data_IF_090784307022
#
_entry.id   IF_090784307022
#
_cell.length_a   1.000
_cell.length_b   1.000
_cell.length_c   1.000
_cell.angle_alpha   90.00
_cell.angle_beta   90.00
_cell.angle_gamma   90.00
#
_symmetry.space_group_name_H-M   'P 1'
#
loop_
_entity.id
_entity.type
_entity.pdbx_description
1 polymer ?
#
# COMPACT_ATOMS: atom_id res chain seq x y z
N UNK A 1 11.10 -23.72 31.43
CA UNK A 1 9.47 -23.30 30.39
C UNK A 1 8.61 -24.04 30.90
N UNK A 2 7.20 -23.20 31.26
CA UNK A 2 6.23 -23.91 31.96
C UNK A 2 5.17 -23.63 30.73
N UNK A 3 4.46 -24.28 29.84
CA UNK A 3 3.59 -23.86 28.97
C UNK A 3 2.28 -24.60 29.04
N UNK A 4 1.21 -24.11 29.05
CA UNK A 4 0.22 -24.49 29.15
C UNK A 4 -0.69 -24.11 28.04
N UNK A 5 -1.47 -25.64 27.46
CA UNK A 5 -2.04 -25.73 25.93
C UNK A 5 -3.11 -25.98 26.66
N UNK A 6 -4.31 -25.22 26.14
CA UNK A 6 -5.99 -25.43 26.28
C UNK A 6 -6.96 -25.73 25.34
N UNK A 7 -7.44 -27.05 25.02
CA UNK A 7 -8.19 -27.71 23.76
C UNK A 7 -7.01 -28.88 23.50
N UNK A 8 -7.62 -29.92 23.44
CA UNK A 8 -6.77 -30.98 22.81
C UNK A 8 -7.69 -31.58 21.45
N UNK A 9 -8.01 -30.41 20.59
CA UNK A 9 -8.50 -30.45 19.53
C UNK A 9 -7.10 -31.22 18.62
N UNK A 10 -7.28 -30.99 17.09
CA UNK A 10 -6.38 -31.34 16.39
C UNK A 10 -5.08 -30.27 16.76
N UNK A 11 -5.12 -29.21 16.42
CA UNK A 11 -4.14 -28.21 16.71
C UNK A 11 -3.60 -28.42 17.92
N UNK A 12 -4.27 -28.96 19.52
CA UNK A 12 -3.77 -28.82 20.70
C UNK A 12 -2.39 -30.06 20.66
N UNK A 13 -3.55 -31.43 20.25
CA UNK A 13 -2.56 -32.74 19.87
C UNK A 13 -1.40 -32.68 19.02
N UNK A 14 -1.14 -31.28 17.80
CA UNK A 14 -0.06 -31.55 17.09
C UNK A 14 0.74 -30.35 18.22
N UNK A 15 0.47 -29.83 18.44
CA UNK A 15 1.13 -28.81 19.24
C UNK A 15 1.80 -29.59 20.59
N UNK A 16 1.05 -30.43 21.56
CA UNK A 16 1.71 -30.96 22.72
C UNK A 16 3.43 -31.97 21.94
N UNK A 17 2.61 -32.58 20.84
CA UNK A 17 3.93 -33.09 20.62
C UNK A 17 5.09 -32.71 20.16
N UNK A 18 5.04 -31.28 19.66
CA UNK A 18 6.58 -30.71 19.40
C UNK A 18 6.43 -29.15 20.49
N UNK A 19 6.08 -29.62 21.32
CA UNK A 19 6.57 -28.76 22.32
C UNK A 19 6.35 -29.46 23.68
N UNK A 20 7.56 -29.80 24.08
CA UNK A 20 7.94 -30.85 25.38
C UNK A 20 7.89 -30.32 26.20
N UNK A 21 7.13 -31.01 27.67
CA UNK A 21 7.21 -30.49 28.83
C UNK A 21 6.02 -29.97 28.93
N UNK A 22 4.82 -29.33 27.90
CA UNK A 22 3.86 -28.63 27.96
C UNK A 22 2.62 -29.76 28.96
N UNK A 23 1.75 -28.96 29.61
CA UNK A 23 0.44 -29.25 30.08
C UNK A 23 -0.40 -28.99 29.08
N UNK A 24 -1.35 -29.70 28.94
CA UNK A 24 -2.61 -29.94 27.57
C UNK A 24 -3.85 -29.87 29.08
N UNK A 25 -4.84 -28.69 28.77
CA UNK A 25 -5.89 -29.21 29.03
C UNK A 25 -7.02 -29.90 27.98
N UNK A 26 -8.00 -30.58 28.26
CA UNK A 26 -9.12 -31.09 27.63
C UNK A 26 -10.64 -31.79 28.27
N UNK A 27 -10.89 -30.99 27.60
CA UNK A 27 -12.86 -31.25 28.37
C UNK A 27 -13.47 -32.74 27.85
N UNK A 28 -13.13 -33.13 27.36
CA UNK A 28 -13.49 -34.03 26.31
C UNK A 28 -13.07 -35.42 26.78
N UNK A 29 -13.08 -36.48 27.36
CA UNK A 29 -12.70 -37.48 28.19
C UNK A 29 -12.23 -38.43 26.79
N UNK A 30 -12.89 -39.00 26.07
CA UNK A 30 -12.04 -39.42 24.76
C UNK A 30 -10.91 -38.77 24.21
N UNK A 31 -11.05 -37.53 23.90
CA UNK A 31 -9.86 -37.07 23.67
C UNK A 31 -8.40 -36.59 24.42
N UNK A 32 -9.04 -36.52 25.65
CA UNK A 32 -7.81 -36.83 26.81
C UNK A 32 -6.86 -37.88 27.27
N UNK A 33 -7.84 -39.50 27.01
CA UNK A 33 -7.13 -40.63 26.88
C UNK A 33 -6.39 -40.89 26.26
N UNK A 34 -6.59 -40.35 24.62
CA UNK A 34 -5.98 -40.16 24.06
C UNK A 34 -4.46 -39.20 24.01
N UNK A 35 -4.17 -38.25 24.28
CA UNK A 35 -3.41 -37.54 24.56
C UNK A 35 -2.86 -37.62 25.90
N UNK A 36 -3.40 -38.70 27.01
CA UNK A 36 -2.92 -38.77 27.82
C UNK A 36 -2.08 -40.18 27.55
N UNK A 37 -2.36 -41.13 27.04
CA UNK A 37 -1.32 -42.58 26.41
C UNK A 37 -0.13 -41.35 25.86
N UNK A 38 0.06 -40.49 25.03
CA UNK A 38 1.31 -40.33 24.31
C UNK A 38 2.33 -40.13 25.38
N UNK A 39 3.27 -40.73 25.41
CA UNK A 39 4.77 -40.50 25.59
C UNK A 39 4.66 -39.42 26.16
N UNK A 40 5.14 -38.95 27.29
CA UNK A 40 6.29 -37.37 27.30
C UNK A 40 5.01 -36.08 27.62
N UNK A 41 3.63 -36.55 27.76
CA UNK A 41 2.85 -35.72 27.22
C UNK A 41 1.63 -35.85 29.02
N UNK A 42 1.54 -34.59 29.72
CA UNK A 42 1.08 -34.52 30.85
C UNK A 42 -0.36 -33.81 30.40
N UNK A 43 -1.52 -34.03 30.68
CA UNK A 43 -2.46 -33.76 30.45
C UNK A 43 -3.69 -33.86 31.55
N UNK A 44 -4.24 -32.97 31.44
CA UNK A 44 -5.40 -32.74 32.95
C UNK A 44 -6.72 -32.29 31.92
N UNK A 45 -7.43 -33.55 32.61
CA UNK A 45 -9.20 -33.57 32.04
C UNK A 45 -9.82 -32.29 32.97
N UNK A 46 -10.62 -31.82 32.30
CA UNK A 46 -11.58 -30.15 32.83
C UNK A 46 -11.52 -29.66 31.67
N UNK A 47 -12.18 -28.18 31.51
CA UNK A 47 -12.92 -27.38 31.12
C UNK A 47 -12.04 -26.02 31.28
N UNK A 48 -10.87 -25.76 30.27
CA UNK A 48 -9.99 -24.67 30.16
C UNK A 48 -11.09 -23.18 31.05
N UNK A 49 -11.96 -22.66 30.92
CA UNK A 49 -12.60 -21.98 31.24
C UNK A 49 -12.79 -21.99 32.69
N UNK A 50 -12.41 -22.99 33.30
CA UNK A 50 -12.38 -22.87 34.89
C UNK A 50 -11.13 -22.50 35.37
N UNK A 51 -11.37 -21.46 35.85
CA UNK A 51 -10.21 -20.91 37.23
C UNK A 51 -9.62 -22.25 37.75
N UNK A 52 -10.35 -23.04 38.01
CA UNK A 52 -9.66 -24.07 38.92
C UNK A 52 -8.71 -25.22 38.19
N UNK A 53 -9.54 -25.17 37.09
CA UNK A 53 -8.61 -26.04 36.23
C UNK A 53 -7.61 -25.65 35.85
N UNK A 54 -6.77 -24.50 35.44
CA UNK A 54 -6.00 -24.07 34.73
C UNK A 54 -4.99 -24.06 36.20
N UNK A 55 -5.35 -23.59 37.20
CA UNK A 55 -4.23 -23.50 38.57
C UNK A 55 -3.92 -25.28 38.77
N UNK A 56 -5.07 -26.01 38.56
CA UNK A 56 -4.45 -27.59 39.10
C UNK A 56 -3.69 -27.60 37.74
N UNK A 57 -3.03 -27.21 36.57
CA UNK A 57 -2.48 -27.31 35.25
C UNK A 57 -1.19 -26.40 35.94
N UNK A 58 -0.94 -25.50 36.61
CA UNK A 58 -0.29 -25.06 37.02
C UNK A 58 0.48 -23.64 36.52
N UNK A 59 -0.93 -22.93 36.53
CA UNK A 59 -1.04 -21.79 35.54
C UNK A 59 -0.02 -20.35 36.55
N UNK A 60 -0.09 -20.14 38.02
CA UNK A 60 0.64 -19.75 38.71
C UNK A 60 2.13 -19.20 37.75
N UNK A 61 2.53 -20.44 37.66
CA UNK A 61 3.68 -20.29 37.47
C UNK A 61 4.14 -20.56 35.87
N UNK A 62 2.95 -20.48 35.25
CA UNK A 62 2.74 -20.12 33.51
C UNK A 62 3.57 -19.39 33.04
N UNK A 63 4.81 -19.89 32.08
CA UNK A 63 5.69 -18.85 31.12
C UNK A 63 4.66 -18.55 29.98
N UNK A 64 4.17 -19.40 29.99
CA UNK A 64 3.32 -18.94 28.31
C UNK A 64 2.15 -20.21 28.18
N UNK A 65 0.58 -19.31 27.87
CA UNK A 65 -0.38 -20.30 27.63
C UNK A 65 -0.99 -20.26 26.59
N UNK A 66 -1.29 -21.33 25.69
CA UNK A 66 -1.79 -21.33 24.97
C UNK A 66 -3.04 -21.58 24.42
N UNK A 67 -3.97 -21.28 23.85
CA UNK A 67 -5.40 -21.59 23.52
C UNK A 67 -5.83 -21.59 22.68
N UNK A 68 -6.47 -22.85 22.10
CA UNK A 68 -6.49 -23.76 20.63
C UNK A 68 -7.96 -24.24 20.95
N UNK A 69 -9.08 -23.84 21.25
CA UNK A 69 -9.92 -24.61 21.05
C UNK A 69 -10.91 -24.01 20.25
N UNK A 70 -11.80 -24.56 19.69
CA UNK A 70 -12.87 -24.10 18.72
C UNK A 70 -13.66 -23.17 19.05
N UNK A 71 -14.14 -22.42 20.17
CA UNK A 71 -14.75 -21.63 20.64
C UNK A 71 -14.39 -20.18 21.28
N UNK A 72 -14.48 -19.20 20.69
CA UNK A 72 -14.14 -18.07 20.75
C UNK A 72 -14.14 -17.26 22.26
N UNK A 73 -14.94 -17.66 23.29
CA UNK A 73 -15.58 -17.43 23.95
C UNK A 73 -14.92 -17.95 25.31
N UNK A 74 -14.66 -19.22 24.87
CA UNK A 74 -13.80 -19.64 25.63
C UNK A 74 -12.52 -19.47 25.70
N UNK A 75 -11.84 -19.43 24.35
CA UNK A 75 -10.49 -18.32 24.09
C UNK A 75 -10.55 -17.48 24.92
N UNK A 76 -11.05 -16.58 24.44
CA UNK A 76 -11.35 -15.36 25.40
C UNK A 76 -11.43 -15.20 26.95
N UNK A 77 -11.92 -16.34 27.45
CA UNK A 77 -12.30 -16.20 28.78
C UNK A 77 -11.01 -16.52 29.26
N UNK A 78 -10.51 -17.80 28.95
CA UNK A 78 -8.81 -18.53 29.26
C UNK A 78 -8.01 -17.31 29.35
N UNK A 79 -7.89 -16.34 28.14
CA UNK A 79 -6.97 -15.39 28.40
C UNK A 79 -6.85 -14.52 29.15
N UNK A 80 -8.32 -13.96 29.17
CA UNK A 80 -8.24 -13.20 30.63
C UNK A 80 -8.51 -13.15 31.90
N UNK A 81 -8.05 -14.46 32.07
CA UNK A 81 -8.20 -15.53 33.52
C UNK A 81 -6.57 -15.46 33.51
N UNK A 82 -5.85 -16.17 32.02
CA UNK A 82 -4.24 -16.29 32.40
C UNK A 82 -3.30 -14.77 32.31
N UNK A 83 -4.01 -13.64 32.08
CA UNK A 83 -3.75 -12.11 32.22
C UNK A 83 -3.92 -11.70 33.46
N UNK A 84 -4.66 -12.15 34.06
CA UNK A 84 -4.84 -12.01 35.61
C UNK A 84 -3.66 -12.51 36.61
N UNK A 85 -3.56 -13.54 36.04
CA UNK A 85 -1.85 -14.37 36.86
C UNK A 85 -0.81 -13.88 36.12
N UNK A 86 -0.80 -12.50 35.41
CA UNK A 86 0.38 -12.41 34.98
C UNK A 86 1.47 -12.94 33.73
N UNK A 87 0.41 -14.06 33.41
CA UNK A 87 1.24 -14.59 32.41
C UNK A 87 1.25 -13.47 31.24
N UNK A 88 2.95 -13.68 30.81
CA UNK A 88 3.58 -12.52 29.77
C UNK A 88 3.11 -13.51 27.97
N UNK A 89 3.27 -14.52 28.50
CA UNK A 89 3.33 -14.93 26.63
C UNK A 89 1.66 -15.91 26.86
N UNK A 90 0.46 -14.86 26.18
CA UNK A 90 -0.18 -15.80 25.75
C UNK A 90 -1.24 -15.63 23.99
N UNK A 91 -1.26 -16.64 23.83
CA UNK A 91 -1.42 -17.11 22.16
C UNK A 91 -2.88 -17.43 22.32
N UNK A 92 -3.73 -16.41 22.09
CA UNK A 92 -4.74 -17.46 21.27
C UNK A 92 -5.85 -17.36 20.15
N UNK A 93 -5.89 -18.15 19.76
CA UNK A 93 -6.72 -18.45 18.65
C UNK A 93 -7.99 -17.72 18.51
N UNK A 94 -8.58 -17.12 17.53
CA UNK A 94 -9.66 -16.63 17.43
C UNK A 94 -10.52 -16.76 15.76
N UNK A 95 -11.48 -17.83 16.04
CA UNK A 95 -11.68 -18.05 14.36
C UNK A 95 -13.26 -17.24 13.78
N UNK A 96 -13.54 -16.62 14.70
CA UNK A 96 -14.72 -15.11 13.82
C UNK A 96 -13.58 -14.06 13.80
N UNK A 97 -13.42 -13.53 12.64
CA UNK A 97 -12.66 -12.28 12.35
C UNK A 97 -13.53 -10.73 13.35
N UNK A 98 -15.26 -11.17 13.17
CA UNK A 98 -15.65 -9.68 14.12
C UNK A 98 -15.35 -9.85 15.45
N UNK A 99 -14.57 -10.77 15.80
CA UNK A 99 -14.09 -10.58 17.90
C UNK A 99 -13.30 -9.68 17.85
N UNK A 100 -12.73 -9.66 16.76
CA UNK A 100 -11.41 -8.99 16.59
C UNK A 100 -10.65 -7.83 17.20
N UNK A 101 -11.88 -6.77 17.40
CA UNK A 101 -11.81 -5.50 18.43
C UNK A 101 -11.82 -6.22 20.01
N UNK A 102 -12.15 -6.99 20.58
CA UNK A 102 -12.48 -7.71 21.32
C UNK A 102 -11.44 -8.35 22.16
N UNK A 103 -11.02 -9.16 21.15
CA UNK A 103 -9.52 -9.96 21.39
C UNK A 103 -8.25 -8.64 21.64
N UNK A 104 -7.96 -8.19 21.15
CA UNK A 104 -7.51 -6.96 21.06
C UNK A 104 -7.21 -6.04 22.38
N UNK A 105 -8.32 -5.62 22.95
CA UNK A 105 -8.33 -5.04 24.29
C UNK A 105 -7.62 -6.29 25.54
N UNK A 106 -7.79 -7.32 25.54
CA UNK A 106 -6.10 -8.08 26.48
C UNK A 106 -5.10 -7.77 26.08
N UNK A 107 -4.62 -7.18 25.00
CA UNK A 107 -3.16 -7.13 25.01
C UNK A 107 -2.73 -8.21 24.99
N UNK A 108 -3.17 -9.53 23.97
CA UNK A 108 -2.17 -10.74 24.25
C UNK A 108 -0.72 -10.68 23.24
N UNK A 109 0.01 -11.58 23.36
CA UNK A 109 1.25 -11.83 22.62
C UNK A 109 1.23 -11.77 21.46
N UNK A 110 0.04 -12.45 21.26
CA UNK A 110 -0.66 -13.22 19.48
C UNK A 110 -1.80 -13.53 19.46
N UNK A 111 -2.61 -12.90 18.78
CA UNK A 111 -4.23 -13.73 18.38
C UNK A 111 -3.81 -14.25 16.95
N UNK A 112 -3.92 -15.82 16.62
CA UNK A 112 -4.27 -16.36 15.60
C UNK A 112 -5.72 -16.39 15.14
N UNK A 113 -6.21 -15.83 13.93
CA UNK A 113 -7.14 -16.12 13.32
C UNK A 113 -6.78 -16.92 12.06
N UNK A 114 -7.34 -18.35 12.07
CA UNK A 114 -6.95 -19.60 11.13
C UNK A 114 -7.72 -18.95 10.04
N UNK A 115 -9.42 -18.82 10.03
CA UNK A 115 -10.13 -18.24 8.91
C UNK A 115 -9.34 -16.68 8.00
N UNK A 116 -8.55 -15.85 8.61
CA UNK A 116 -8.10 -14.79 7.78
C UNK A 116 -6.90 -14.91 7.41
N UNK A 117 -5.86 -15.69 7.83
CA UNK A 117 -4.79 -16.68 7.34
C UNK A 117 -5.29 -17.12 5.92
N UNK A 118 -6.23 -18.32 6.47
CA UNK A 118 -6.77 -19.29 4.93
C UNK A 118 -7.19 -18.49 3.95
N UNK A 119 -7.98 -17.09 4.45
CA UNK A 119 -8.71 -16.45 3.18
C UNK A 119 -7.46 -15.49 2.73
N UNK A 120 -6.62 -14.73 3.08
CA UNK A 120 -4.94 -14.57 2.80
C UNK A 120 -5.11 -15.14 1.39
N UNK A 121 -4.58 -16.62 2.37
CA UNK A 121 -3.45 -17.50 1.37
C UNK A 121 -4.59 -18.19 0.44
N UNK A 122 -5.56 -18.08 0.48
CA UNK A 122 -6.22 -18.58 -0.72
C UNK A 122 -6.44 -17.40 -1.86
N UNK A 123 -7.15 -15.99 -1.37
CA UNK A 123 -6.72 -14.89 -2.40
C UNK A 123 -5.33 -14.74 -2.81
N UNK A 124 -4.34 -15.01 -2.48
CA UNK A 124 -2.85 -15.10 -3.01
C UNK A 124 -2.77 -16.12 -4.17
N UNK A 125 -3.12 -17.39 -4.00
CA UNK A 125 -3.41 -18.46 -4.66
C UNK A 125 -4.16 -18.28 -6.08
N UNK A 126 -5.10 -17.73 -5.64
CA UNK A 126 -6.20 -17.68 -6.85
C UNK A 126 -5.96 -16.32 -7.31
N UNK A 127 -5.55 -15.01 -7.08
CA UNK A 127 -4.67 -14.09 -7.59
C UNK A 127 -3.37 -13.82 -7.14
N UNK A 128 -2.50 -14.91 -7.86
CA UNK A 128 -1.13 -14.25 -7.28
C UNK A 128 -0.75 -13.21 -8.34
N UNK A 129 -0.43 -12.37 -7.16
CA UNK A 129 -0.28 -10.78 -7.13
C UNK A 129 -1.57 -9.72 -6.49
N UNK A 130 -2.80 -10.58 -6.00
CA UNK A 130 -3.46 -9.71 -5.47
C UNK A 130 -2.39 -9.15 -4.25
N UNK A 131 -2.79 -7.54 -4.46
CA UNK A 131 -1.40 -6.63 -3.85
C UNK A 131 -0.75 -6.82 -2.72
N UNK A 132 0.34 -6.46 -2.21
CA UNK A 132 1.20 -6.26 -1.59
C UNK A 132 0.94 -3.87 -1.91
N UNK A 133 0.02 -4.00 -0.87
CA UNK A 133 0.03 -2.85 -0.35
C UNK A 133 1.09 -1.83 -1.56
N UNK A 134 0.75 -0.75 -2.51
CA UNK A 134 1.44 0.09 -3.38
C UNK A 134 1.73 1.09 -2.97
N UNK A 135 3.16 1.33 -2.15
CA UNK A 135 3.42 2.31 -1.33
C UNK A 135 5.02 3.23 -2.38
N UNK A 136 4.79 4.59 -2.54
CA UNK A 136 6.03 5.47 -2.49
C UNK A 136 7.08 4.98 -1.76
N UNK A 137 8.26 4.94 -2.29
CA UNK A 137 9.31 3.91 -1.12
C UNK A 137 10.17 5.18 -1.65
N UNK A 138 10.34 5.15 -3.35
CA UNK A 138 11.31 6.02 -3.97
C UNK A 138 10.92 6.96 -4.59
N UNK A 139 11.29 8.18 -4.55
CA UNK A 139 10.80 9.50 -5.27
C UNK A 139 11.80 10.08 -5.87
N UNK A 140 12.29 10.13 -7.65
CA UNK A 140 13.42 10.75 -7.73
C UNK A 140 13.19 12.28 -8.42
N UNK A 141 13.90 12.95 -8.59
CA UNK A 141 13.42 14.33 -8.80
C UNK A 141 14.65 14.45 -9.90
N UNK A 142 14.53 14.94 -11.18
CA UNK A 142 15.55 15.09 -12.35
C UNK A 142 15.48 16.56 -12.14
N UNK A 143 17.27 17.17 -12.20
CA UNK A 143 17.29 18.58 -12.17
C UNK A 143 17.24 18.99 -13.31
N UNK A 144 16.62 19.42 -14.30
CA UNK A 144 16.58 20.13 -15.59
C UNK A 144 17.33 21.47 -15.65
N UNK A 145 16.79 21.87 -14.99
CA UNK A 145 17.50 23.40 -14.88
C UNK A 145 17.66 24.06 -13.34
N UNK A 146 18.34 25.13 -13.08
CA UNK A 146 17.85 25.48 -11.55
C UNK A 146 16.93 26.94 -11.55
N UNK A 147 16.82 27.17 -12.38
CA UNK A 147 15.29 28.31 -12.65
C UNK A 147 14.38 27.47 -12.22
N UNK A 148 14.21 26.01 -12.62
CA UNK A 148 13.03 25.05 -12.88
C UNK A 148 12.30 24.24 -11.39
N UNK A 149 13.41 24.03 -10.55
CA UNK A 149 13.63 22.88 -9.63
C UNK A 149 12.27 23.09 -9.13
N UNK A 150 12.02 24.32 -8.49
CA UNK A 150 11.22 24.70 -7.18
C UNK A 150 9.88 24.09 -7.67
N UNK A 151 9.34 23.91 -8.62
CA UNK A 151 8.28 22.62 -8.41
C UNK A 151 7.84 21.47 -8.32
N UNK A 152 9.01 20.52 -9.10
CA UNK A 152 8.80 19.13 -8.81
C UNK A 152 9.73 18.82 -7.44
N UNK A 153 10.55 19.62 -6.93
CA UNK A 153 10.96 19.62 -5.63
C UNK A 153 9.89 19.50 -4.50
N UNK A 154 9.22 20.86 -4.61
CA UNK A 154 7.68 21.47 -3.85
C UNK A 154 6.78 19.96 -3.23
N UNK A 155 7.09 19.54 -4.67
CA UNK A 155 5.59 18.03 -4.97
C UNK A 155 6.41 16.66 -4.29
N UNK A 156 7.38 16.67 -4.87
CA UNK A 156 8.40 15.62 -3.90
C UNK A 156 8.02 15.64 -3.08
N UNK A 157 8.86 16.49 -2.42
CA UNK A 157 9.03 16.62 -1.36
C UNK A 157 7.84 16.61 -0.09
N UNK A 158 6.45 16.86 -0.72
CA UNK A 158 5.38 17.07 0.23
C UNK A 158 4.69 15.46 0.33
N UNK A 159 5.18 15.10 -0.93
CA UNK A 159 5.12 13.41 -1.08
C UNK A 159 5.69 12.72 0.02
N UNK A 160 6.96 12.78 -0.30
CA UNK A 160 8.01 12.70 0.50
C UNK A 160 8.04 12.52 2.02
N UNK A 161 6.75 13.50 2.77
CA UNK A 161 6.65 13.74 3.76
C UNK A 161 5.75 13.00 4.16
N UNK A 162 5.01 12.30 3.66
CA UNK A 162 3.36 11.71 4.13
C UNK A 162 3.20 10.80 3.73
N UNK A 163 4.65 9.94 3.30
CA UNK A 163 4.77 9.02 2.77
C UNK A 163 5.74 8.18 2.87
N UNK A 164 7.29 8.83 4.26
CA UNK A 164 8.53 8.24 4.02
C UNK A 164 9.25 7.91 3.44
N UNK A 165 8.97 8.49 1.99
CA UNK A 165 9.89 8.09 0.63
C UNK A 165 11.26 8.32 0.73
N UNK A 166 11.66 7.61 0.33
CA UNK A 166 13.39 8.18 0.31
C UNK A 166 13.37 9.29 -1.01
N UNK A 167 13.61 10.15 -0.76
CA UNK A 167 13.86 11.64 -2.17
C UNK A 167 15.04 11.31 -2.72
N UNK A 168 15.51 11.50 -4.36
CA UNK A 168 16.49 11.40 -4.66
C UNK A 168 16.68 12.46 -5.44
N UNK A 169 17.39 13.72 -5.63
CA UNK A 169 17.48 14.72 -6.66
C UNK A 169 18.69 14.19 -7.80
N UNK A 170 18.45 14.11 -8.91
CA UNK A 170 19.66 13.81 -9.82
C UNK A 170 19.40 14.54 -11.09
N UNK A 171 21.00 15.69 -10.64
CA UNK A 171 21.64 16.31 -11.40
C UNK A 171 22.31 16.07 -12.45
N UNK A 172 22.92 17.04 -13.57
CA UNK A 172 24.14 16.44 -13.84
C UNK A 172 25.46 17.85 -13.90
N UNK A 173 24.61 19.01 -13.16
CA UNK A 173 25.81 19.83 -12.56
C UNK A 173 25.55 20.21 -11.25
N UNK A 174 26.38 20.91 -10.14
CA UNK A 174 26.42 21.34 -8.81
C UNK A 174 25.94 21.52 -8.99
N UNK A 175 25.83 23.44 -10.06
CA UNK A 175 25.53 24.81 -9.55
C UNK A 175 23.68 24.22 -9.51
N UNK A 176 23.57 23.39 -10.01
CA UNK A 176 21.46 23.44 -9.86
C UNK A 176 20.65 23.20 -8.83
N UNK A 177 21.69 23.14 -7.60
CA UNK A 177 20.94 22.74 -6.23
C UNK A 177 21.52 23.38 -5.09
N UNK A 178 21.02 24.76 -5.19
CA UNK A 178 21.16 25.57 -4.17
C UNK A 178 20.41 25.65 -2.53
N UNK A 179 18.92 26.19 -3.03
CA UNK A 179 17.78 26.12 -1.60
C UNK A 179 17.41 24.90 -1.27
N UNK A 180 17.30 23.92 -1.91
CA UNK A 180 16.66 22.82 -2.40
C UNK A 180 17.85 21.69 -0.90
N UNK A 181 18.65 22.12 -0.82
CA UNK A 181 19.99 21.23 -0.29
C UNK A 181 19.96 22.07 1.23
N UNK A 182 19.82 23.03 1.23
CA UNK A 182 19.11 23.65 2.43
C UNK A 182 18.03 23.28 3.22
N UNK A 183 16.96 23.35 2.60
CA UNK A 183 15.33 22.74 3.12
C UNK A 183 15.81 21.84 3.54
N UNK A 184 16.01 20.10 2.52
CA UNK A 184 16.34 19.02 3.01
C UNK A 184 17.46 18.67 3.96
N UNK A 185 18.40 19.98 4.59
CA UNK A 185 19.22 19.40 5.92
C UNK A 185 18.57 19.92 6.43
N UNK A 186 17.42 20.80 7.02
CA UNK A 186 16.21 21.04 8.09
C UNK A 186 15.41 20.05 8.37
N UNK A 187 15.24 19.15 7.27
CA UNK A 187 14.37 18.16 7.15
C UNK A 187 14.88 16.66 7.88
N UNK A 188 14.36 15.92 8.50
CA UNK A 188 14.87 14.62 8.97
C UNK A 188 14.18 13.61 8.33
N UNK A 189 14.62 13.45 7.08
CA UNK A 189 13.70 13.00 5.97
C UNK A 189 14.93 12.17 5.14
N UNK A 190 14.45 10.61 4.63
CA UNK A 190 15.64 9.92 3.91
C UNK A 190 15.97 10.87 2.53
N UNK A 191 16.81 11.82 2.29
CA UNK A 191 16.95 12.27 1.11
C UNK A 191 18.25 12.58 0.80
N UNK A 192 18.60 12.20 -0.56
CA UNK A 192 20.11 12.62 -1.11
C UNK A 192 20.22 13.13 -2.45
N UNK A 193 21.27 14.02 -2.87
CA UNK A 193 21.47 14.72 -4.31
C UNK A 193 22.60 14.08 -4.74
N UNK A 194 22.23 13.72 -5.77
CA UNK A 194 23.45 12.70 -6.98
C UNK A 194 23.65 13.74 -8.00
N UNK A 195 25.13 14.24 -8.54
CA UNK A 195 25.11 15.03 -8.89
C UNK A 195 26.15 13.69 -9.61
N UNK A 196 25.58 13.62 -11.45
CA UNK A 196 26.57 12.62 -12.33
C UNK A 196 26.72 13.51 -13.61
N UNK A 197 28.75 13.52 -13.85
CA UNK A 197 28.67 14.20 -14.80
C UNK A 197 27.90 13.24 -16.27
N UNK A 198 27.46 14.49 -17.08
CA UNK A 198 26.94 13.72 -18.99
C UNK A 198 25.62 14.17 -18.79
N UNK A 199 24.55 13.50 -19.60
CA UNK A 199 23.34 13.03 -20.21
C UNK A 199 22.52 13.51 -18.60
N UNK A 200 21.50 14.06 -18.57
CA UNK A 200 20.66 14.04 -17.57
C UNK A 200 19.73 12.78 -17.83
N UNK A 201 19.39 12.06 -18.39
CA UNK A 201 18.87 10.91 -18.82
C UNK A 201 19.54 9.85 -18.18
N UNK A 202 20.72 9.49 -18.86
CA UNK A 202 21.79 8.74 -18.39
C UNK A 202 21.86 8.95 -16.60
N UNK A 203 21.88 9.93 -16.19
CA UNK A 203 22.14 10.22 -14.64
C UNK A 203 21.19 9.68 -14.19
N UNK A 204 20.03 9.81 -14.45
CA UNK A 204 18.50 9.01 -13.88
C UNK A 204 17.94 7.77 -14.08
N UNK A 205 18.66 7.10 -15.16
CA UNK A 205 18.81 5.46 -15.19
C UNK A 205 19.55 4.85 -14.35
N UNK A 206 20.76 5.44 -13.73
CA UNK A 206 21.60 5.06 -12.98
C UNK A 206 20.83 5.33 -11.43
N UNK A 207 19.92 6.10 -11.25
CA UNK A 207 19.29 6.02 -10.19
C UNK A 207 18.07 5.46 -10.21
N UNK A 208 17.07 5.14 -11.00
CA UNK A 208 15.83 4.92 -11.71
C UNK A 208 15.43 3.41 -11.00
N UNK A 209 16.40 2.52 -10.98
CA UNK A 209 16.08 1.26 -10.28
C UNK A 209 15.57 1.27 -9.30
N UNK A 210 14.10 0.91 -9.29
CA UNK A 210 13.20 0.76 -7.98
C UNK A 210 12.98 2.07 -7.66
N UNK A 211 12.88 3.19 -8.48
CA UNK A 211 11.92 4.04 -8.14
C UNK A 211 10.36 3.88 -8.72
N UNK A 212 9.43 4.42 -7.79
CA UNK A 212 8.21 4.33 -7.78
C UNK A 212 7.31 5.43 -8.15
N UNK A 213 8.22 6.38 -8.04
CA UNK A 213 7.83 7.84 -8.82
C UNK A 213 8.96 8.92 -9.66
N UNK A 214 8.96 9.35 -10.79
CA UNK A 214 9.74 10.57 -10.83
C UNK A 214 8.87 11.70 -11.04
N UNK A 215 9.37 12.67 -10.43
CA UNK A 215 8.73 13.70 -10.12
C UNK A 215 9.41 15.00 -11.33
N UNK A 216 8.82 15.70 -12.07
CA UNK A 216 9.88 16.35 -12.92
C UNK A 216 8.97 17.45 -12.98
N UNK A 217 9.55 19.02 -13.08
CA UNK A 217 9.44 20.08 -13.79
C UNK A 217 8.32 20.41 -15.06
N UNK A 218 7.70 21.34 -15.09
CA UNK A 218 7.56 21.34 -16.28
C UNK A 218 8.55 22.07 -17.52
N UNK A 219 8.66 21.67 -18.98
CA UNK A 219 9.35 22.05 -19.99
C UNK A 219 8.49 22.96 -20.46
N UNK A 220 9.77 24.40 -19.90
CA UNK A 220 9.12 25.66 -20.98
C UNK A 220 10.14 25.63 -22.66
N UNK A 221 9.51 24.72 -23.33
CA UNK A 221 9.97 24.68 -24.57
C UNK A 221 9.55 25.82 -25.69
N UNK A 222 10.50 26.21 -26.28
CA UNK A 222 10.65 27.15 -27.57
C UNK A 222 10.00 26.70 -28.27
N UNK A 223 9.28 26.88 -29.93
CA UNK A 223 8.96 26.71 -31.16
C UNK A 223 10.37 25.63 -31.86
N UNK A 224 11.46 26.64 -31.44
CA UNK A 224 12.56 25.82 -32.49
C UNK A 224 13.59 24.81 -31.31
N UNK A 225 13.35 24.91 -30.08
CA UNK A 225 13.64 23.83 -29.66
C UNK A 225 13.20 22.45 -29.30
N UNK A 226 11.46 22.34 -29.22
CA UNK A 226 10.80 21.19 -29.55
C UNK A 226 11.35 20.73 -30.89
N UNK A 227 11.38 21.32 -32.11
CA UNK A 227 11.94 20.98 -33.45
C UNK A 227 13.33 20.09 -33.44
N UNK A 228 14.55 20.89 -32.54
CA UNK A 228 16.36 20.00 -32.62
C UNK A 228 16.24 19.26 -31.13
N UNK A 229 15.37 19.13 -30.07
CA UNK A 229 15.44 18.80 -29.03
C UNK A 229 14.19 18.04 -28.52
N UNK A 230 14.78 16.17 -28.44
CA UNK A 230 13.42 15.93 -27.62
C UNK A 230 13.18 16.05 -26.38
N UNK A 231 12.00 16.43 -25.76
CA UNK A 231 11.36 16.80 -24.24
C UNK A 231 12.63 15.68 -23.54
N UNK A 232 12.80 16.43 -22.28
CA UNK A 232 13.33 15.26 -21.42
C UNK A 232 11.93 14.04 -20.80
N UNK A 233 10.99 15.18 -20.83
CA UNK A 233 9.65 13.98 -20.29
C UNK A 233 9.45 12.74 -21.12
N UNK A 234 9.59 13.57 -22.87
CA UNK A 234 9.64 12.41 -23.77
C UNK A 234 10.35 11.12 -23.96
N UNK A 235 11.74 11.58 -23.22
CA UNK A 235 12.73 10.62 -22.94
C UNK A 235 12.59 9.74 -22.27
N UNK A 236 12.47 10.30 -20.52
CA UNK A 236 11.81 9.42 -19.67
C UNK A 236 11.21 8.72 -20.09
N UNK A 237 9.44 9.02 -20.70
CA UNK A 237 8.24 7.89 -21.03
C UNK A 237 8.75 6.75 -22.06
N UNK A 238 9.90 7.15 -22.92
CA UNK A 238 10.81 6.26 -23.83
C UNK A 238 11.75 5.16 -22.94
N UNK A 239 12.39 5.52 -21.93
CA UNK A 239 13.11 4.61 -21.27
C UNK A 239 12.38 3.70 -19.67
N UNK A 240 11.40 4.71 -18.99
CA UNK A 240 11.25 4.40 -18.17
C UNK A 240 9.78 3.93 -17.89
N UNK A 241 9.41 2.92 -17.21
CA UNK A 241 7.57 2.25 -17.13
C UNK A 241 7.65 3.01 -15.65
N UNK A 242 8.28 3.95 -15.19
CA UNK A 242 8.02 4.45 -13.41
C UNK A 242 7.12 5.75 -14.24
N UNK A 243 5.83 5.67 -13.28
CA UNK A 243 5.17 6.67 -13.37
C UNK A 243 5.54 7.61 -13.31
N UNK A 244 5.29 9.23 -14.20
CA UNK A 244 6.03 10.71 -14.62
C UNK A 244 5.03 11.71 -14.05
N UNK A 245 5.33 12.35 -12.46
CA UNK A 245 4.27 13.26 -11.97
C UNK A 245 5.44 14.10 -12.76
N UNK A 246 4.46 14.91 -13.78
CA UNK A 246 4.65 16.93 -14.76
C UNK A 246 4.39 17.61 -13.40
N UNK A 247 5.09 18.12 -12.39
CA UNK A 247 4.85 18.88 -11.86
C UNK A 247 4.26 20.24 -12.05
N UNK A 248 3.28 21.02 -11.72
CA UNK A 248 2.44 22.33 -12.04
C UNK A 248 3.05 23.35 -10.58
N UNK A 249 2.27 23.16 -9.91
CA UNK A 249 1.79 24.11 -8.97
C UNK A 249 1.58 23.00 -7.79
N UNK A 250 2.25 22.70 -6.84
CA UNK A 250 2.14 21.55 -5.48
C UNK A 250 0.67 22.66 -4.42
N UNK A 251 -0.70 22.20 -4.55
CA UNK A 251 -1.20 22.04 -3.53
C UNK A 251 -1.77 20.94 -3.58
N UNK A 252 -2.52 20.26 -1.58
CA UNK A 252 -2.79 19.43 -2.00
C UNK A 252 -4.01 18.52 -2.89
N UNK A 253 -4.26 17.83 -3.06
CA UNK A 253 -4.96 16.82 -4.34
C UNK A 253 -6.79 16.68 -3.69
N UNK A 254 -6.94 17.98 -3.72
CA UNK A 254 -8.40 17.76 -3.38
C UNK A 254 -9.44 17.11 -4.58
N UNK A 255 -9.00 16.90 -5.90
CA UNK A 255 -9.99 16.65 -6.65
C UNK A 255 -8.59 15.94 -7.53
N UNK A 256 -9.08 14.60 -8.16
CA UNK A 256 -7.85 14.13 -8.93
C UNK A 256 -8.90 13.98 -10.25
N UNK A 257 -8.71 13.81 -11.78
CA UNK A 257 -8.81 13.75 -12.44
C UNK A 257 -8.26 12.03 -12.81
N UNK A 258 -9.02 10.96 -13.01
CA UNK A 258 -8.49 9.43 -13.72
C UNK A 258 -9.21 9.22 -15.02
N UNK A 259 -7.82 9.42 -16.21
CA UNK A 259 -8.42 9.21 -17.10
C UNK A 259 -8.14 7.73 -17.90
N UNK A 260 -9.69 6.50 -18.11
CA UNK A 260 -9.91 5.46 -17.90
C UNK A 260 -9.30 4.27 -19.28
N UNK A 261 -8.45 3.75 -19.77
CA UNK A 261 -8.58 2.86 -20.83
C UNK A 261 -8.24 1.08 -20.53
N UNK A 262 -8.23 0.69 -21.34
CA UNK A 262 -8.28 -0.81 -21.22
C UNK A 262 -6.51 -1.25 -21.14
N UNK A 263 -5.82 -0.16 -21.63
CA UNK A 263 -4.45 -0.21 -21.92
C UNK A 263 -3.66 -1.02 -20.48
N UNK A 264 -2.58 -1.41 -21.03
CA UNK A 264 -1.77 -2.25 -19.87
C UNK A 264 -1.48 -1.25 -18.91
N UNK A 265 -1.62 0.21 -19.09
CA UNK A 265 -1.49 1.58 -17.77
C UNK A 265 -2.33 1.31 -16.66
N UNK A 266 -3.87 0.73 -17.30
CA UNK A 266 -5.49 0.84 -16.33
C UNK A 266 -4.41 0.51 -14.66
N UNK A 267 -4.28 -0.87 -14.49
CA UNK A 267 -3.82 -1.37 -13.51
C UNK A 267 -3.09 -0.27 -12.56
N UNK A 268 -1.64 0.23 -12.77
CA UNK A 268 -1.22 1.59 -12.53
C UNK A 268 -1.79 2.25 -12.08
N UNK A 269 -2.78 2.56 -12.99
CA UNK A 269 -3.27 4.35 -13.14
C UNK A 269 -4.30 4.11 -11.86
N UNK A 270 -4.78 3.25 -12.00
CA UNK A 270 -5.91 2.96 -10.68
C UNK A 270 -5.44 2.90 -9.49
N UNK A 271 -4.02 2.08 -9.28
CA UNK A 271 -3.22 2.07 -7.49
C UNK A 271 -2.77 3.54 -7.21
N UNK A 272 -2.32 4.34 -8.44
CA UNK A 272 -1.69 5.89 -8.21
C UNK A 272 -3.32 6.75 -7.66
N UNK A 273 -4.16 6.10 -8.51
CA UNK A 273 -5.71 7.23 -8.38
C UNK A 273 -5.53 6.37 -6.42
N UNK A 274 -5.38 5.29 -6.22
CA UNK A 274 -6.02 4.79 -4.88
C UNK A 274 -5.17 5.90 -3.80
N UNK A 275 -3.56 5.65 -3.98
CA UNK A 275 -2.92 6.14 -3.22
C UNK A 275 -2.75 7.24 -3.11
N UNK A 276 -2.91 8.32 -4.34
CA UNK A 276 -2.97 9.67 -3.87
C UNK A 276 -4.28 9.95 -3.39
N UNK A 277 -5.64 9.55 -3.80
CA UNK A 277 -6.92 9.74 -3.07
C UNK A 277 -6.53 9.54 -1.76
N UNK A 278 -6.39 8.42 -1.05
CA UNK A 278 -5.91 8.25 0.30
C UNK A 278 -5.08 9.19 0.95
N UNK A 279 -3.56 9.41 0.42
CA UNK A 279 -2.71 10.44 1.18
C UNK A 279 -3.45 11.74 1.68
N UNK A 280 -4.23 12.10 0.15
CA UNK A 280 -5.02 13.54 -0.04
C UNK A 280 -6.04 13.48 0.56
N UNK A 281 -6.62 12.50 0.78
CA UNK A 281 -8.14 12.61 0.64
C UNK A 281 -9.50 13.08 -0.22
N UNK A 282 -8.46 12.81 -1.45
CA UNK A 282 -9.80 13.22 -2.65
C UNK A 282 -10.63 12.70 -2.96
N UNK A 283 -11.36 13.93 -3.63
CA UNK A 283 -12.48 13.05 -4.78
C UNK A 283 -11.57 12.43 -5.72
N UNK A 284 -11.86 11.86 -6.40
CA UNK A 284 -11.53 11.19 -7.79
C UNK A 284 -12.47 10.83 -8.98
N UNK A 285 -12.51 11.37 -9.76
CA UNK A 285 -13.59 11.60 -11.13
C UNK A 285 -12.72 10.60 -12.14
N UNK A 286 -13.82 10.03 -12.51
CA UNK A 286 -13.36 8.87 -13.76
C UNK A 286 -13.79 9.10 -14.64
N UNK A 287 -13.12 9.40 -15.51
CA UNK A 287 -13.28 9.29 -17.26
C UNK A 287 -12.85 8.60 -18.13
N UNK A 288 -14.16 7.53 -18.53
CA UNK A 288 -13.85 6.02 -19.05
C UNK A 288 -13.43 6.54 -20.81
N UNK A 289 -12.62 6.30 -21.37
CA UNK A 289 -12.18 6.59 -22.43
C UNK A 289 -12.26 5.67 -23.64
N UNK A 290 -13.00 4.90 -23.01
CA UNK A 290 -13.87 3.49 -23.83
C UNK A 290 -14.36 2.29 -22.71
N UNK A 291 -15.16 1.89 -23.23
CA UNK A 291 -16.16 1.03 -22.50
C UNK A 291 -15.57 -0.03 -22.36
N UNK A 292 -15.37 -0.90 -21.41
CA UNK A 292 -15.11 -2.44 -21.40
C UNK A 292 -15.09 -2.64 -19.88
N UNK A 293 -15.44 -4.18 -19.16
CA UNK A 293 -15.84 -4.89 -18.60
C UNK A 293 -14.42 -4.54 -17.55
N UNK A 294 -13.15 -5.11 -17.88
CA UNK A 294 -12.04 -4.34 -16.87
C UNK A 294 -12.21 -3.22 -16.48
N UNK A 295 -12.43 -2.08 -16.66
CA UNK A 295 -12.44 -1.14 -16.15
C UNK A 295 -13.42 -0.72 -15.33
N UNK A 296 -14.24 -1.25 -15.62
CA UNK A 296 -15.53 -1.32 -14.54
C UNK A 296 -15.79 -1.78 -13.36
N UNK A 297 -14.97 -3.18 -13.56
CA UNK A 297 -13.91 -3.73 -12.83
C UNK A 297 -13.45 -3.06 -11.86
N UNK A 298 -12.25 -2.77 -12.43
CA UNK A 298 -11.17 -1.64 -11.25
C UNK A 298 -11.96 -0.56 -10.44
N UNK A 299 -12.76 0.09 -11.81
CA UNK A 299 -13.81 1.21 -10.92
C UNK A 299 -14.78 0.52 -10.01
N UNK A 300 -14.87 -0.10 -9.69
CA UNK A 300 -15.69 -0.84 -8.66
C UNK A 300 -14.87 -1.01 -7.39
N UNK A 301 -13.82 -1.78 -7.78
CA UNK A 301 -12.77 -2.04 -6.75
C UNK A 301 -12.51 -0.74 -6.00
N UNK A 302 -11.42 0.45 -6.49
CA UNK A 302 -11.18 1.64 -6.30
C UNK A 302 -12.42 2.53 -5.88
N UNK A 303 -14.08 1.83 -5.69
CA UNK A 303 -14.82 3.12 -5.19
C UNK A 303 -14.64 2.06 -3.69
N UNK A 304 -14.76 0.57 -3.95
CA UNK A 304 -15.19 -0.16 -2.01
C UNK A 304 -13.61 0.44 -1.70
N UNK A 305 -12.97 0.60 -2.28
CA UNK A 305 -11.16 0.92 -1.06
C UNK A 305 -11.78 2.69 -0.71
N UNK A 306 -12.46 3.15 -1.44
CA UNK A 306 -12.66 4.71 -1.30
C UNK A 306 -13.66 4.63 0.47
N UNK A 307 -14.59 4.23 0.40
CA UNK A 307 -15.48 4.03 1.63
C UNK A 307 -14.71 3.23 2.61
N UNK A 308 -13.21 2.45 2.18
CA UNK A 308 -12.68 1.92 3.83
C UNK A 308 -11.20 3.09 3.75
N UNK A 309 -10.82 3.94 2.84
CA UNK A 309 -9.84 4.74 2.88
C UNK A 309 -10.37 6.46 3.45
N UNK A 310 -11.50 6.79 3.26
CA UNK A 310 -11.50 7.60 3.49
C UNK A 310 -11.79 9.01 1.91
N UNK A 311 -12.10 7.97 1.05
CA UNK A 311 -11.69 9.26 -0.51
C UNK A 311 -13.13 9.11 -1.19
N UNK A 312 -13.32 9.98 -1.96
CA UNK A 312 -14.79 9.72 -2.92
C UNK A 312 -14.31 9.24 -4.29
N UNK A 313 -14.78 8.46 -4.84
CA UNK A 313 -15.28 8.22 -6.71
C UNK A 313 -16.45 8.28 -7.34
N UNK A 314 -16.48 8.91 -8.33
CA UNK A 314 -17.31 8.81 -8.72
C UNK A 314 -17.40 9.19 -10.51
N UNK A 315 -18.01 8.57 -11.12
CA UNK A 315 -18.12 8.69 -13.30
C UNK A 315 -18.38 9.56 -13.53
N UNK A 316 -17.57 10.08 -14.57
CA UNK A 316 -18.02 11.18 -15.11
C UNK A 316 -18.84 10.96 -16.09
N UNK A 317 -19.90 11.41 -16.62
CA UNK A 317 -21.36 11.40 -17.92
C UNK A 317 -20.66 12.66 -18.68
N UNK A 318 -20.79 12.46 -19.59
CA UNK A 318 -20.92 13.25 -21.00
C UNK A 318 -21.44 13.23 -22.09
N UNK A 319 -21.39 14.09 -22.69
CA UNK A 319 -21.93 13.58 -24.35
C UNK A 319 -21.57 13.91 -25.38
N UNK A 320 -21.18 13.69 -26.19
CA UNK A 320 -20.23 14.26 -27.38
C UNK A 320 -18.89 13.50 -27.51
N UNK A 321 -17.58 13.93 -28.21
CA UNK A 321 -16.72 13.76 -28.58
C UNK A 321 -15.78 13.37 -27.25
N UNK A 322 -15.10 12.28 -26.71
CA UNK A 322 -14.32 11.99 -25.75
C UNK A 322 -12.98 12.90 -25.75
N UNK A 323 -12.26 12.99 -27.03
CA UNK A 323 -11.25 13.54 -26.60
C UNK A 323 -10.95 15.30 -26.54
N UNK A 324 -12.47 15.78 -27.10
CA UNK A 324 -12.83 17.21 -26.66
C UNK A 324 -13.39 17.46 -25.53
N UNK A 325 -13.77 16.54 -24.51
CA UNK A 325 -14.21 16.65 -23.05
C UNK A 325 -13.40 16.64 -22.31
N UNK A 326 -12.26 15.25 -22.92
CA UNK A 326 -11.15 14.84 -22.17
C UNK A 326 -10.14 16.39 -22.08
N UNK A 327 -9.94 17.08 -23.37
CA UNK A 327 -8.87 18.59 -23.15
C UNK A 327 -9.85 19.24 -22.39
N UNK A 328 -10.97 19.62 -22.68
CA UNK A 328 -11.86 20.72 -21.69
C UNK A 328 -11.54 20.78 -19.95
N UNK A 329 -11.87 18.96 -19.84
CA UNK A 329 -11.96 18.86 -18.34
C UNK A 329 -10.56 18.87 -17.31
N UNK A 330 -9.57 18.89 -18.09
CA UNK A 330 -7.84 18.70 -18.02
C UNK A 330 -7.35 20.24 -17.84
N UNK A 331 -8.25 21.15 -19.30
CA UNK A 331 -7.65 22.63 -19.07
C UNK A 331 -8.98 23.50 -18.46
N UNK A 332 -9.95 23.01 -17.94
CA UNK A 332 -11.01 24.24 -16.81
C UNK A 332 -9.90 24.24 -15.92
N UNK A 333 -8.92 23.63 -14.85
CA UNK A 333 -7.90 23.39 -13.83
C UNK A 333 -8.69 23.30 -12.68
N UNK A 334 -9.81 22.53 -12.66
CA UNK A 334 -10.87 22.14 -11.48
C UNK A 334 -10.23 20.80 -11.09
N UNK A 335 -9.10 19.91 -11.38
CA UNK A 335 -8.99 18.86 -11.29
C UNK A 335 -7.06 19.56 -10.88
N UNK A 336 -6.98 19.34 -9.65
CA UNK A 336 -5.58 18.96 -9.16
C UNK A 336 -4.21 18.42 -9.30
N UNK A 337 -4.96 17.13 -9.88
CA UNK A 337 -4.07 16.14 -10.10
C UNK A 337 -4.76 15.13 -11.49
N UNK A 338 -4.49 15.41 -12.74
CA UNK A 338 -4.50 14.33 -13.87
C UNK A 338 -3.49 13.24 -13.99
N UNK A 339 -4.56 11.65 -13.46
CA UNK A 339 -4.12 10.74 -14.22
C UNK A 339 -3.88 9.88 -15.38
N UNK A 340 -3.31 10.34 -16.59
CA UNK A 340 -3.15 9.78 -17.98
C UNK A 340 -2.55 8.74 -18.35
N UNK A 341 -2.91 7.94 -18.65
CA UNK A 341 -2.48 6.42 -19.14
C UNK A 341 -2.04 7.24 -20.43
N UNK A 342 -0.44 6.71 -20.76
CA UNK A 342 0.30 7.01 -21.99
C UNK A 342 0.49 5.81 -22.65
N UNK A 343 0.14 6.17 -23.85
CA UNK A 343 0.19 5.16 -25.27
C UNK A 343 -1.46 4.66 -24.99
N UNK A 344 -2.18 4.68 -24.46
CA UNK A 344 -3.87 5.02 -24.91
C UNK A 344 -3.82 4.89 -26.19
N UNK A 345 -4.78 4.70 -27.10
CA UNK A 345 -5.72 4.40 -28.19
C UNK A 345 -5.92 5.97 -28.53
N UNK A 346 -7.03 5.97 -27.81
CA UNK A 346 -7.23 7.21 -27.66
C UNK A 346 -6.96 8.52 -27.49
N UNK A 347 -5.72 8.60 -26.58
CA UNK A 347 -4.68 9.68 -26.47
C UNK A 347 -3.68 10.20 -27.33
N UNK A 348 -3.22 8.81 -28.29
CA UNK A 348 -2.05 8.73 -29.20
C UNK A 348 -2.74 9.63 -30.13
N UNK A 349 -3.96 9.64 -30.62
CA UNK A 349 -4.61 9.88 -31.57
C UNK A 349 -4.74 12.00 -31.72
N UNK A 350 -4.16 12.17 -32.89
CA UNK A 350 -3.65 13.65 -32.63
C UNK A 350 -3.08 14.41 -31.67
N UNK A 351 -1.89 13.70 -31.04
CA UNK A 351 -0.93 13.85 -30.07
C UNK A 351 -1.37 14.31 -28.89
N UNK A 352 -3.18 13.74 -28.83
CA UNK A 352 -3.60 14.54 -27.51
C UNK A 352 -3.23 14.39 -26.08
N UNK A 353 -2.25 13.44 -25.80
CA UNK A 353 -1.63 12.80 -24.64
C UNK A 353 -0.10 13.83 -24.72
N UNK A 354 0.34 14.58 -25.59
CA UNK A 354 1.60 14.80 -25.57
C UNK A 354 1.24 16.48 -25.20
N UNK A 355 0.26 16.98 -25.95
CA UNK A 355 -0.83 18.32 -25.60
C UNK A 355 -1.11 18.41 -24.52
N UNK A 356 -1.72 17.54 -23.44
CA UNK A 356 -2.02 17.34 -22.28
C UNK A 356 -1.17 17.43 -21.14
N UNK A 357 0.15 16.55 -21.85
CA UNK A 357 1.42 16.97 -20.91
C UNK A 357 2.18 18.16 -21.01
N UNK A 358 2.33 18.81 -21.89
CA UNK A 358 2.92 19.82 -21.64
C UNK A 358 2.48 21.35 -21.53
N UNK A 359 0.74 21.15 -21.95
CA UNK A 359 -0.34 22.41 -21.41
C UNK A 359 -1.25 22.03 -20.95
N UNK A 360 -1.23 21.51 -19.49
CA UNK A 360 -1.77 21.14 -18.92
C UNK A 360 -1.63 22.28 -17.99
N UNK A 361 -3.21 22.97 -17.07
CA UNK A 361 -2.98 23.68 -15.83
C UNK A 361 -2.30 23.82 -15.02
N UNK A 362 -2.27 21.97 -14.47
CA UNK A 362 -1.97 21.41 -13.00
C UNK A 362 -1.44 20.46 -13.22
N UNK A 363 -0.64 19.51 -12.56
CA UNK A 363 -0.02 18.33 -12.49
C UNK A 363 -0.89 17.55 -13.14
N UNK A 364 0.28 16.57 -13.67
CA UNK A 364 -0.08 15.68 -14.86
C UNK A 364 0.68 14.14 -14.39
N UNK A 365 0.08 13.35 -13.93
CA UNK A 365 0.68 12.00 -13.40
C UNK A 365 0.59 10.91 -14.79
N UNK A 366 2.14 10.79 -15.40
CA UNK A 366 1.64 10.16 -16.72
C UNK A 366 2.04 8.71 -16.36
N UNK A 367 1.02 7.60 -16.51
CA UNK A 367 1.36 6.23 -16.21
C UNK A 367 1.36 5.51 -17.24
N UNK A 368 2.49 4.74 -17.65
CA UNK A 368 3.00 3.85 -19.00
C UNK A 368 2.92 2.98 -18.91
N UNK A 369 1.94 1.82 -19.55
CA UNK A 369 1.92 0.51 -20.03
C UNK A 369 2.70 -0.41 -20.28
#
# INVERSE_FOLDING_TARGET
MRIIIVGGGRTGYHLVKHIPRSVIIEKNPDKFERLNSLVGVKAVLGDGADEKVLLSAGLEDADAVIIVTADDQINYTVASIAKKYGVRNIIARMENPDNETRFSSLNLSAILCPTTVVAEYIKELIHPGAEKEFFIKKILVPIVSPDTLAKAFEEALQLSLKTDAQLILVGNKKEYVGEERKVLSLLDLPASIEIEEGDLTEAVEKHAKGADLIVVDPEEMSYFEKILKKSIIKRLLERFDTPILVSRHFKPYKRILLLADSSKALNVSFKMARLFGEIFRSQIDIMVLEESELIENARQGLRDEGLTHDFKVEKISFEGNVNIETVKLVKSGDYDLTILPWGSPTLLKDDLGDSIVHNAPKSILVVKG
#
